data_IF_514659567629
#
_entry.id   IF_514659567629
#
_cell.length_a   1.000
_cell.length_b   1.000
_cell.length_c   1.000
_cell.angle_alpha   90.00
_cell.angle_beta   90.00
_cell.angle_gamma   90.00
#
_symmetry.space_group_name_H-M   'P 1'
#
loop_
_entity.id
_entity.type
_entity.pdbx_description
1 polymer ?
#
# COMPACT_ATOMS: atom_id res chain seq x y z
N UNK A 1 -39.28 -1.95 27.50
CA UNK A 1 -38.16 -1.24 26.40
C UNK A 1 -36.96 -0.75 26.96
N UNK A 2 -35.75 -1.41 26.74
CA UNK A 2 -34.72 -2.00 27.47
C UNK A 2 -34.27 -0.03 27.92
N UNK A 3 -33.57 0.03 28.95
CA UNK A 3 -32.78 1.45 29.22
C UNK A 3 -31.73 0.51 29.56
N UNK A 4 -31.41 -0.48 29.22
CA UNK A 4 -29.75 -1.38 29.81
C UNK A 4 -28.78 -0.79 28.10
N UNK A 5 -29.60 -1.05 26.63
CA UNK A 5 -29.37 -0.81 25.65
C UNK A 5 -28.40 0.53 25.53
N UNK A 6 -29.28 1.91 26.05
CA UNK A 6 -28.23 3.28 26.12
C UNK A 6 -27.46 3.64 26.81
N UNK A 7 -27.14 2.81 27.86
CA UNK A 7 -25.85 2.74 28.98
C UNK A 7 -24.64 2.09 28.11
N UNK A 8 -25.28 1.05 27.06
CA UNK A 8 -23.71 0.78 26.73
C UNK A 8 -23.14 1.20 25.56
N UNK A 9 -24.22 2.28 24.76
CA UNK A 9 -23.95 3.10 23.70
C UNK A 9 -23.34 4.66 24.17
N UNK A 10 -23.44 4.83 25.17
CA UNK A 10 -23.22 6.10 25.71
C UNK A 10 -21.43 5.56 26.52
N UNK A 11 -21.22 4.50 26.78
CA UNK A 11 -20.41 3.84 27.93
C UNK A 11 -19.22 3.86 26.47
N UNK A 12 -19.55 3.44 25.32
CA UNK A 12 -18.52 3.30 24.46
C UNK A 12 -18.32 4.01 23.35
N UNK A 13 -19.11 5.42 23.54
CA UNK A 13 -18.69 6.51 22.97
C UNK A 13 -17.68 7.77 23.66
N UNK A 14 -18.03 7.27 25.39
CA UNK A 14 -16.98 7.85 25.78
C UNK A 14 -15.76 7.39 26.02
N UNK A 15 -15.98 5.67 25.88
CA UNK A 15 -14.53 4.77 25.91
C UNK A 15 -13.90 5.53 24.64
N UNK A 16 -14.22 5.40 23.62
CA UNK A 16 -13.50 5.80 22.32
C UNK A 16 -13.33 7.99 22.14
N UNK A 17 -13.94 8.66 22.50
CA UNK A 17 -13.63 9.94 22.76
C UNK A 17 -12.54 9.98 24.23
N UNK A 18 -12.45 8.63 24.80
CA UNK A 18 -11.71 9.05 26.02
C UNK A 18 -10.28 8.70 25.57
N UNK A 19 -10.45 7.78 24.40
CA UNK A 19 -9.00 7.08 23.77
C UNK A 19 -8.36 8.20 23.19
N UNK A 20 -9.04 8.83 21.83
CA UNK A 20 -8.78 10.03 21.06
C UNK A 20 -8.22 11.45 21.55
N UNK A 21 -9.22 11.91 22.63
CA UNK A 21 -8.88 12.49 23.71
C UNK A 21 -7.38 12.84 24.49
N UNK A 22 -6.99 11.40 24.98
CA UNK A 22 -6.04 11.20 25.51
C UNK A 22 -4.71 10.79 24.62
N UNK A 23 -4.71 10.64 23.54
CA UNK A 23 -3.62 10.63 22.58
C UNK A 23 -3.29 11.94 22.18
N UNK A 24 -4.35 12.85 21.44
CA UNK A 24 -3.84 14.02 21.13
C UNK A 24 -3.48 14.99 22.34
N UNK A 25 -3.39 14.92 23.53
CA UNK A 25 -3.40 15.47 24.85
C UNK A 25 -1.85 14.88 25.12
N UNK A 26 -1.27 13.36 24.86
CA UNK A 26 -0.40 12.65 25.06
C UNK A 26 1.14 13.53 23.97
N UNK A 27 0.31 13.62 22.62
CA UNK A 27 1.37 14.09 21.44
C UNK A 27 1.45 15.43 21.68
N UNK A 28 0.84 16.46 21.63
CA UNK A 28 1.15 17.87 22.37
C UNK A 28 1.95 17.75 23.48
N UNK A 29 2.06 17.40 24.97
CA UNK A 29 3.02 16.88 25.36
C UNK A 29 4.59 16.40 25.18
N UNK A 30 4.54 15.20 24.66
CA UNK A 30 5.97 15.08 23.77
C UNK A 30 6.63 16.11 22.98
N UNK A 31 5.67 16.64 21.72
CA UNK A 31 6.00 17.69 21.13
C UNK A 31 6.60 19.08 21.94
N UNK A 32 6.60 19.23 23.14
CA UNK A 32 6.73 20.65 23.59
C UNK A 32 8.19 20.38 23.45
N UNK A 33 9.44 19.55 23.56
CA UNK A 33 10.72 19.68 23.54
C UNK A 33 11.63 19.13 23.01
N UNK A 34 10.96 17.67 22.24
CA UNK A 34 12.19 16.56 21.91
C UNK A 34 12.65 16.79 20.48
N UNK A 35 13.44 16.06 20.08
CA UNK A 35 14.08 16.28 18.72
C UNK A 35 13.60 16.64 17.71
N UNK A 36 11.95 15.58 16.92
CA UNK A 36 11.17 15.84 16.68
C UNK A 36 9.90 16.24 16.25
N UNK A 37 9.84 17.52 17.51
CA UNK A 37 8.65 17.86 17.87
C UNK A 37 8.35 19.03 16.76
N UNK A 38 9.01 19.48 16.02
CA UNK A 38 8.49 20.15 14.53
C UNK A 38 7.83 19.38 13.59
N UNK A 39 8.07 18.00 13.58
CA UNK A 39 7.08 17.05 12.74
C UNK A 39 5.79 17.26 12.67
N UNK A 40 5.13 17.65 14.21
CA UNK A 40 4.21 17.39 14.52
C UNK A 40 2.88 18.76 13.75
N UNK A 41 3.48 19.42 12.80
CA UNK A 41 2.53 20.91 12.54
C UNK A 41 2.70 20.48 10.83
N UNK A 42 3.55 19.45 9.78
CA UNK A 42 3.89 19.17 8.73
C UNK A 42 2.66 18.34 8.46
N UNK A 43 2.20 19.57 6.36
CA UNK A 43 1.48 18.50 6.48
C UNK A 43 1.68 17.11 5.66
N UNK A 44 0.99 16.25 5.19
CA UNK A 44 1.02 15.08 4.17
C UNK A 44 1.81 15.48 2.73
N UNK A 45 3.04 14.85 2.15
CA UNK A 45 3.01 15.12 0.35
C UNK A 45 2.33 14.25 -0.27
N UNK A 46 1.40 13.81 0.36
CA UNK A 46 0.33 12.97 -0.78
C UNK A 46 -0.78 12.54 0.50
N UNK A 47 -2.04 12.23 0.15
CA UNK A 47 -3.13 11.79 1.18
C UNK A 47 -2.93 10.34 1.68
N UNK A 48 -2.34 10.53 2.86
CA UNK A 48 -2.48 9.38 4.12
C UNK A 48 -3.75 8.67 2.90
N UNK A 49 -2.84 7.21 3.74
CA UNK A 49 -3.03 5.80 2.87
C UNK A 49 -3.56 4.98 3.88
N UNK A 50 -4.34 4.16 3.57
CA UNK A 50 -4.82 3.00 4.28
C UNK A 50 -4.29 1.74 4.02
N UNK A 51 -3.28 0.73 4.82
CA UNK A 51 -2.40 -0.20 4.06
C UNK A 51 -2.59 -1.62 5.34
N UNK A 52 -3.00 -2.57 4.53
CA UNK A 52 -3.69 -3.87 5.84
C UNK A 52 -3.02 -5.30 5.25
N UNK A 53 -1.23 -4.91 5.31
CA UNK A 53 -0.56 -6.01 5.17
C UNK A 53 -0.61 -7.24 6.13
N UNK A 54 -0.04 -8.15 5.53
CA UNK A 54 -0.27 -9.52 6.85
C UNK A 54 0.76 -9.80 8.26
N UNK A 55 0.39 -9.73 9.16
CA UNK A 55 1.33 -9.79 10.51
C UNK A 55 2.83 -10.54 9.83
N UNK A 56 3.09 -11.54 8.91
CA UNK A 56 3.93 -11.56 7.98
C UNK A 56 3.92 -11.83 6.52
N UNK A 57 4.51 -10.66 6.38
CA UNK A 57 4.81 -10.31 4.75
C UNK A 57 5.26 -11.20 3.90
N UNK A 58 4.84 -11.29 2.49
CA UNK A 58 5.81 -12.63 2.02
C UNK A 58 7.02 -11.27 1.49
N UNK A 59 7.97 -12.65 1.93
CA UNK A 59 9.37 -12.56 1.23
C UNK A 59 9.53 -11.73 -0.03
N UNK A 60 9.36 -10.83 -0.20
CA UNK A 60 10.22 -9.92 -1.89
C UNK A 60 10.80 -9.76 -2.26
N UNK A 61 12.28 -10.74 -1.80
CA UNK A 61 13.91 -11.00 -2.39
C UNK A 61 14.65 -10.15 -2.30
N UNK A 62 15.01 -9.34 -3.70
CA UNK A 62 15.49 -8.05 -4.06
C UNK A 62 14.72 -7.32 -4.15
N UNK A 63 13.70 -6.64 -3.75
CA UNK A 63 13.06 -5.52 -4.13
C UNK A 63 12.86 -5.00 -2.87
N UNK A 64 13.09 -6.01 -1.81
CA UNK A 64 13.27 -4.85 -0.34
C UNK A 64 11.85 -5.01 0.40
N UNK A 65 11.92 -4.42 1.96
CA UNK A 65 10.49 -4.67 2.71
C UNK A 65 9.67 -2.87 2.43
N UNK A 66 8.79 -3.33 1.58
CA UNK A 66 8.26 -2.31 1.65
C UNK A 66 7.66 -1.36 2.84
N UNK A 67 7.54 -1.68 4.02
CA UNK A 67 6.76 -1.86 5.08
C UNK A 67 7.75 -1.62 6.25
N UNK A 68 8.75 -1.81 6.04
CA UNK A 68 10.30 -1.56 6.85
C UNK A 68 10.73 -1.83 8.06
N UNK A 69 10.39 -3.30 8.21
CA UNK A 69 9.95 -4.12 9.61
C UNK A 69 10.40 -5.41 9.11
N UNK A 70 11.49 -6.42 9.26
CA UNK A 70 11.59 -7.91 8.88
C UNK A 70 10.78 -8.39 9.60
N UNK A 71 10.33 -8.41 10.66
CA UNK A 71 8.99 -9.34 11.38
C UNK A 71 8.33 -8.34 12.10
N UNK A 72 6.91 -9.00 12.45
CA UNK A 72 6.25 -8.72 13.81
C UNK A 72 5.61 -9.80 14.55
N UNK A 73 5.08 -9.38 15.76
CA UNK A 73 4.82 -10.07 16.76
C UNK A 73 3.32 -9.49 17.35
N UNK A 74 1.92 -9.69 17.04
CA UNK A 74 1.02 -9.42 17.52
C UNK A 74 0.73 -10.10 18.97
N UNK A 75 0.32 -8.92 19.79
CA UNK A 75 0.03 -9.14 21.55
C UNK A 75 -1.92 -9.06 21.94
N UNK A 76 -2.34 -10.21 21.22
CA UNK A 76 -4.16 -10.31 21.60
C UNK A 76 -4.67 -9.83 22.74
N UNK A 77 -3.53 -9.10 23.88
CA UNK A 77 -4.48 -9.03 25.16
C UNK A 77 -4.73 -7.29 25.00
N UNK A 78 -3.87 -6.55 23.97
CA UNK A 78 -4.10 -5.05 23.83
C UNK A 78 -3.99 -4.62 22.28
N UNK A 79 -3.77 -5.23 21.99
CA UNK A 79 -3.94 -5.62 19.93
C UNK A 79 -2.66 -4.89 19.80
N UNK A 80 -1.36 -4.60 20.48
CA UNK A 80 -0.52 -3.65 20.23
C UNK A 80 0.65 -4.89 19.68
N UNK A 81 1.78 -4.30 18.59
CA UNK A 81 2.68 -4.81 17.91
C UNK A 81 3.96 -4.77 18.14
N UNK A 82 4.66 -5.67 18.42
CA UNK A 82 6.14 -5.52 18.35
C UNK A 82 7.12 -5.24 16.71
N UNK A 83 7.42 -4.81 16.38
CA UNK A 83 8.28 -4.67 15.00
C UNK A 83 9.36 -5.24 15.19
N UNK A 84 10.04 -5.45 14.68
CA UNK A 84 11.68 -5.84 14.46
C UNK A 84 12.27 -5.73 13.31
N UNK A 85 13.23 -4.73 13.45
CA UNK A 85 14.24 -3.94 12.50
C UNK A 85 15.52 -4.20 12.69
N UNK A 86 16.11 -5.03 11.38
CA UNK A 86 17.00 -5.83 10.88
C UNK A 86 17.65 -5.03 10.45
N UNK A 87 19.49 -4.94 10.45
CA UNK A 87 20.27 -3.94 9.62
C UNK A 87 20.17 -3.99 8.06
N UNK A 88 20.35 -5.16 7.81
CA UNK A 88 19.88 -5.74 6.32
C UNK A 88 18.77 -5.56 5.34
N UNK A 89 17.63 -5.11 6.31
CA UNK A 89 16.42 -5.15 5.29
C UNK A 89 15.55 -3.81 5.85
N UNK A 90 15.49 -3.68 6.59
CA UNK A 90 14.69 -2.31 6.92
C UNK A 90 14.93 -1.22 6.01
N UNK A 91 16.00 -0.91 5.59
CA UNK A 91 15.87 0.23 4.65
C UNK A 91 16.50 -0.45 3.17
N UNK A 92 16.24 -1.02 2.10
CA UNK A 92 16.39 -0.41 0.43
C UNK A 92 15.72 0.84 0.23
N UNK A 93 16.00 1.72 -0.38
CA UNK A 93 15.28 2.46 -1.32
C UNK A 93 14.38 1.76 -1.81
N UNK A 94 13.17 2.60 -2.26
CA UNK A 94 12.16 1.67 -3.23
C UNK A 94 11.94 3.08 -4.15
N UNK A 95 12.12 2.36 -5.42
CA UNK A 95 12.36 3.40 -6.84
C UNK A 95 12.81 4.50 -6.62
N UNK A 96 13.34 4.98 -8.06
CA UNK A 96 13.99 5.89 -8.63
C UNK A 96 14.14 7.20 -7.63
N UNK A 97 15.21 7.73 -7.64
CA UNK A 97 15.76 9.74 -7.11
C UNK A 97 15.67 9.39 -5.23
N UNK A 98 15.11 8.18 -4.35
CA UNK A 98 15.57 7.59 -3.02
C UNK A 98 17.09 7.30 -3.28
N UNK A 99 17.54 7.83 -2.19
CA UNK A 99 18.53 6.77 -1.45
C UNK A 99 18.33 7.15 0.23
N UNK A 100 20.06 6.22 0.78
CA UNK A 100 19.76 5.81 2.29
C UNK A 100 20.47 6.78 2.60
N UNK A 101 20.15 8.39 3.69
CA UNK A 101 21.30 8.63 4.20
C UNK A 101 22.47 8.19 4.64
N UNK A 102 23.10 8.63 4.65
CA UNK A 102 24.78 8.04 4.64
C UNK A 102 25.16 7.82 6.37
N UNK A 103 24.53 8.60 7.17
CA UNK A 103 24.45 8.52 8.52
C UNK A 103 23.42 7.02 9.19
N UNK A 104 22.56 6.62 8.07
CA UNK A 104 21.99 5.34 8.69
C UNK A 104 22.71 3.89 8.62
N UNK A 105 22.81 3.89 10.16
CA UNK A 105 23.38 2.43 10.73
C UNK A 105 22.21 1.96 11.58
N UNK A 106 22.11 1.06 12.07
CA UNK A 106 21.77 0.38 13.04
C UNK A 106 22.72 -0.22 14.11
N UNK A 107 22.82 0.16 15.44
CA UNK A 107 24.29 -0.19 16.49
C UNK A 107 24.09 -1.41 16.02
N UNK A 108 23.34 -2.13 16.18
CA UNK A 108 23.04 -3.73 16.77
C UNK A 108 22.50 -4.82 15.38
N UNK A 109 22.41 -5.56 14.75
CA UNK A 109 22.02 -6.54 14.07
C UNK A 109 20.57 -6.52 14.27
N UNK A 110 20.09 -5.97 15.00
CA UNK A 110 18.40 -6.00 15.10
C UNK A 110 17.93 -5.04 15.71
N UNK A 111 16.98 -4.27 15.98
CA UNK A 111 16.20 -3.66 16.78
C UNK A 111 14.78 -3.71 16.96
N UNK A 112 13.77 -3.66 18.31
CA UNK A 112 12.44 -3.87 18.48
C UNK A 112 12.05 -2.79 19.01
N UNK A 113 10.77 -2.63 18.96
CA UNK A 113 9.81 -1.67 19.24
C UNK A 113 8.58 -1.93 19.02
N UNK A 114 8.00 -2.00 20.63
CA UNK A 114 6.59 -2.14 20.54
C UNK A 114 6.08 -0.97 20.49
N UNK A 115 4.64 -1.42 20.04
CA UNK A 115 3.43 0.16 19.32
C UNK A 115 2.09 -0.50 19.55
N UNK A 116 1.37 0.33 20.59
CA UNK A 116 -0.48 0.74 20.71
C UNK A 116 -0.87 0.46 20.02
N UNK A 117 -2.29 0.54 19.89
CA UNK A 117 -3.37 0.68 18.87
C UNK A 117 -3.32 2.38 18.87
N UNK A 118 -3.63 3.17 17.88
CA UNK A 118 -3.37 5.06 17.57
C UNK A 118 -2.32 5.86 17.65
N UNK A 119 -1.05 4.40 18.08
CA UNK A 119 0.32 5.32 18.19
C UNK A 119 0.35 5.73 16.37
N UNK A 120 1.28 7.15 16.36
CA UNK A 120 2.28 7.38 15.11
C UNK A 120 3.34 7.02 15.90
N UNK A 121 5.02 6.58 14.26
CA UNK A 121 5.41 6.71 14.33
C UNK A 121 6.33 6.60 13.09
N UNK A 122 7.90 7.23 13.14
CA UNK A 122 8.29 7.19 11.88
C UNK A 122 8.91 5.48 11.72
N UNK A 123 9.09 5.04 10.97
CA UNK A 123 9.39 3.53 10.40
C UNK A 123 11.16 3.67 9.44
N UNK A 124 10.88 4.79 7.99
CA UNK A 124 11.86 4.93 7.34
C UNK A 124 12.19 6.45 7.23
N UNK A 125 13.64 6.98 7.21
CA UNK A 125 13.56 7.60 6.27
C UNK A 125 14.75 7.80 5.06
N UNK A 126 14.42 8.36 4.38
CA UNK A 126 15.15 7.95 2.68
C UNK A 126 15.34 10.33 2.33
N UNK A 127 16.68 9.93 1.35
CA UNK A 127 16.73 11.57 1.02
C UNK A 127 16.40 11.13 -0.39
N UNK A 128 15.89 12.17 -1.19
CA UNK A 128 15.23 12.46 -2.12
C UNK A 128 15.80 14.33 -2.37
N UNK A 129 16.63 14.25 -3.49
CA UNK A 129 16.98 15.75 -4.04
C UNK A 129 18.02 16.31 -2.89
N UNK A 130 17.27 17.41 -2.67
CA UNK A 130 18.04 18.05 -1.29
C UNK A 130 17.07 17.88 0.29
N UNK A 131 16.33 17.24 -0.21
CA UNK A 131 15.32 17.05 1.43
C UNK A 131 15.23 15.71 1.90
N UNK A 132 14.50 15.01 2.98
CA UNK A 132 14.60 14.31 3.91
C UNK A 132 12.95 13.87 3.49
N UNK A 133 12.95 12.49 3.36
CA UNK A 133 11.32 12.20 3.47
C UNK A 133 11.09 11.17 4.74
N UNK A 134 10.35 11.89 5.76
CA UNK A 134 9.73 10.54 6.63
C UNK A 134 8.89 10.27 5.77
N UNK A 135 8.73 8.51 6.13
CA UNK A 135 7.59 7.57 6.03
C UNK A 135 7.36 7.30 7.52
N UNK A 136 6.22 7.71 7.81
CA UNK A 136 5.32 7.52 9.23
C UNK A 136 4.29 6.61 8.23
N UNK A 137 3.88 5.86 9.85
CA UNK A 137 2.90 5.10 10.12
C UNK A 137 2.10 5.58 11.11
N UNK A 138 0.86 5.28 11.12
CA UNK A 138 -0.45 5.24 12.43
C UNK A 138 -0.65 3.91 12.57
N UNK A 139 -0.30 3.20 13.88
CA UNK A 139 -1.17 1.60 14.01
C UNK A 139 -2.46 1.63 14.19
N UNK A 140 -3.49 1.16 13.89
CA UNK A 140 -4.78 1.13 13.74
C UNK A 140 -5.62 -0.19 13.97
N UNK A 141 -4.49 -1.08 14.75
CA UNK A 141 -4.32 -2.22 15.92
C UNK A 141 -4.25 -3.64 14.27
N UNK A 142 -5.40 -4.43 14.81
CA UNK A 142 -5.62 -5.80 13.64
C UNK A 142 -6.41 -6.15 13.18
N UNK A 143 -6.62 -6.06 12.17
CA UNK A 143 -7.63 -6.73 11.29
C UNK A 143 -7.91 -8.53 10.74
N UNK A 144 -8.83 -9.27 10.74
CA UNK A 144 -8.73 -10.62 9.72
C UNK A 144 -9.63 -10.51 8.27
N UNK A 145 -8.80 -11.30 8.05
CA UNK A 145 -9.48 -11.66 6.30
C UNK A 145 -9.57 -12.89 6.02
N UNK A 146 -10.64 -13.75 6.02
CA UNK A 146 -10.61 -15.18 5.76
C UNK A 146 -9.38 -16.24 6.97
N UNK A 147 -9.69 -15.71 7.65
CA UNK A 147 -9.33 -15.60 9.04
C UNK A 147 -7.45 -15.43 9.37
N UNK A 148 -6.92 -14.87 7.91
CA UNK A 148 -5.31 -14.40 7.90
C UNK A 148 -5.54 -13.02 9.03
N UNK A 149 -4.30 -12.90 9.61
CA UNK A 149 -4.25 -11.56 10.89
C UNK A 149 -2.90 -10.63 9.53
N UNK A 150 -4.06 -9.66 9.28
CA UNK A 150 -3.36 -8.42 9.03
C UNK A 150 -2.94 -7.22 9.75
N UNK A 151 -2.04 -6.43 9.95
CA UNK A 151 -1.83 -4.87 10.50
C UNK A 151 -3.00 -4.13 9.76
N UNK A 152 -3.23 -3.06 10.31
CA UNK A 152 -3.85 -1.81 10.01
C UNK A 152 -3.03 -0.60 9.85
N UNK A 153 -2.46 -0.56 9.43
CA UNK A 153 -1.55 0.75 8.84
C UNK A 153 -2.04 2.03 7.72
N UNK A 154 -2.16 3.39 9.01
CA UNK A 154 -2.54 4.17 8.45
C UNK A 154 -0.78 5.05 7.70
N UNK A 155 -0.52 4.55 6.28
CA UNK A 155 1.16 5.13 6.09
C UNK A 155 0.90 6.41 5.86
N UNK A 156 1.60 7.61 5.47
CA UNK A 156 2.25 9.14 5.18
C UNK A 156 3.66 9.22 4.89
N UNK A 157 3.63 10.38 4.35
CA UNK A 157 5.28 10.75 4.19
C UNK A 157 5.19 12.43 4.20
N UNK A 158 6.39 12.90 4.88
CA UNK A 158 6.53 13.99 5.73
C UNK A 158 7.62 14.54 4.73
N UNK A 159 7.60 15.55 3.95
CA UNK A 159 9.00 16.70 3.59
C UNK A 159 9.73 16.95 4.75
N UNK A 160 10.47 16.91 4.93
CA UNK A 160 11.32 17.63 6.16
C UNK A 160 12.92 18.20 5.97
N UNK A 161 13.14 19.37 6.92
CA UNK A 161 14.75 19.77 6.41
C UNK A 161 15.80 19.09 6.70
N UNK A 162 16.70 18.82 5.62
CA UNK A 162 17.92 18.25 5.13
C UNK A 162 18.36 17.84 6.43
N UNK A 163 18.81 18.39 7.59
CA UNK A 163 19.71 18.26 8.83
C UNK A 163 19.06 16.95 9.95
N UNK A 164 17.64 17.47 10.33
CA UNK A 164 16.42 16.44 11.02
C UNK A 164 16.61 15.32 12.00
N UNK A 165 18.38 14.78 12.55
CA UNK A 165 18.64 13.44 12.73
C UNK A 165 17.37 12.40 11.86
N UNK A 166 18.41 11.22 10.90
CA UNK A 166 17.93 10.00 10.87
C UNK A 166 18.71 8.70 11.26
N UNK A 167 19.39 8.95 12.37
CA UNK A 167 19.81 8.02 13.11
C UNK A 167 18.75 6.39 13.40
N UNK A 168 19.64 5.46 13.74
CA UNK A 168 18.61 4.45 14.42
C UNK A 168 19.03 3.92 15.84
N UNK A 169 18.34 3.71 16.33
CA UNK A 169 16.99 3.55 16.71
C UNK A 169 16.24 4.76 17.18
N UNK A 170 16.96 5.48 17.29
CA UNK A 170 16.41 6.91 17.88
C UNK A 170 15.21 7.57 16.85
N UNK A 171 15.34 7.89 15.48
CA UNK A 171 14.25 7.83 15.13
C UNK A 171 12.79 7.75 15.12
N UNK A 172 13.17 5.75 15.52
CA UNK A 172 11.78 4.66 16.24
C UNK A 172 11.48 5.25 17.53
N UNK A 173 12.19 5.69 17.94
CA UNK A 173 11.82 5.87 19.64
C UNK A 173 11.54 7.04 19.95
N UNK A 174 11.89 8.24 18.99
CA UNK A 174 11.93 9.35 19.27
C UNK A 174 10.78 10.29 18.42
N UNK A 175 10.11 9.38 17.34
CA UNK A 175 8.81 9.95 16.61
C UNK A 175 7.66 9.27 17.30
N UNK A 176 7.50 8.20 18.34
CA UNK A 176 6.56 8.12 18.60
C UNK A 176 5.45 9.47 19.18
N UNK A 177 4.21 9.11 18.60
CA UNK A 177 3.26 9.85 18.92
C UNK A 177 3.78 11.33 19.21
N UNK A 178 4.44 11.89 18.29
CA UNK A 178 4.91 13.28 17.95
C UNK A 178 3.90 13.73 17.12
N UNK A 179 3.19 13.05 16.56
CA UNK A 179 1.77 13.46 15.22
C UNK A 179 0.92 12.98 15.28
N UNK A 180 -0.33 13.75 15.51
CA UNK A 180 -1.73 13.60 15.78
C UNK A 180 -2.49 13.68 14.43
N UNK A 181 -2.43 11.77 13.77
CA UNK A 181 -3.21 11.60 12.83
C UNK A 181 -4.28 10.77 12.83
N UNK A 182 -5.39 11.76 14.61
CA UNK A 182 -6.38 11.23 14.94
C UNK A 182 -7.63 11.74 13.99
N UNK A 183 -7.57 12.37 12.79
CA UNK A 183 -8.45 12.98 12.01
C UNK A 183 -8.36 12.83 10.53
N UNK A 184 -7.51 11.79 10.37
CA UNK A 184 -6.97 10.83 9.07
C UNK A 184 -8.65 10.35 8.05
N UNK A 185 -8.71 9.30 9.15
CA UNK A 185 -10.30 8.50 8.86
C UNK A 185 -11.07 9.40 7.79
N UNK A 186 -11.86 9.82 8.44
CA UNK A 186 -12.85 11.18 8.22
C UNK A 186 -12.35 12.01 7.17
N UNK A 187 -11.09 12.59 6.79
CA UNK A 187 -10.10 13.63 5.83
C UNK A 187 -10.43 12.63 4.21
N UNK A 188 -9.86 11.32 4.74
CA UNK A 188 -8.95 10.60 3.40
C UNK A 188 -10.16 9.42 3.01
N UNK A 189 -10.85 9.08 4.28
CA UNK A 189 -12.05 7.98 3.81
C UNK A 189 -11.45 6.34 3.91
N UNK A 190 -9.99 6.45 4.85
CA UNK A 190 -9.44 5.63 5.55
C UNK A 190 -10.26 4.13 5.96
N UNK A 191 -11.76 3.66 5.71
CA UNK A 191 -12.20 2.60 6.19
C UNK A 191 -11.34 1.53 6.52
N UNK A 192 -10.63 1.03 7.61
CA UNK A 192 -10.72 -0.41 7.78
C UNK A 192 -11.68 -1.57 7.15
N UNK A 193 -11.04 -2.57 6.50
CA UNK A 193 -11.45 -3.98 6.23
C UNK A 193 -12.37 -4.64 7.23
N UNK A 194 -14.00 -4.66 7.13
CA UNK A 194 -15.11 -5.44 7.95
C UNK A 194 -15.63 -6.32 7.44
N UNK A 195 -15.11 -7.73 8.02
CA UNK A 195 -15.87 -8.65 7.27
C UNK A 195 -17.56 -8.32 7.09
N UNK A 196 -18.36 -8.35 6.61
CA UNK A 196 -19.66 -8.41 6.95
C UNK A 196 -20.15 -9.51 6.64
N UNK A 197 -20.91 -11.01 7.62
CA UNK A 197 -20.84 -11.87 7.92
C UNK A 197 -22.34 -12.26 6.91
N UNK A 198 -23.19 -11.50 6.40
CA UNK A 198 -23.92 -11.92 5.71
C UNK A 198 -23.84 -11.48 4.07
N UNK A 199 -22.37 -11.25 3.48
CA UNK A 199 -21.88 -10.80 2.63
C UNK A 199 -21.56 -12.63 1.91
N UNK A 200 -22.12 -12.93 0.55
CA UNK A 200 -21.58 -14.51 0.17
C UNK A 200 -19.96 -14.04 -0.37
N UNK A 201 -18.61 -15.08 0.06
CA UNK A 201 -17.62 -14.51 -0.15
C UNK A 201 -17.36 -15.26 -1.32
N UNK A 202 -16.55 -14.16 -2.78
CA UNK A 202 -16.04 -14.63 -3.46
C UNK A 202 -14.33 -14.69 -3.81
N UNK A 203 -14.07 -16.09 -4.19
CA UNK A 203 -12.91 -16.50 -4.37
C UNK A 203 -11.98 -15.38 -4.97
N UNK A 204 -12.37 -15.12 -5.82
CA UNK A 204 -11.55 -14.45 -6.88
C UNK A 204 -11.64 -12.97 -6.81
N UNK A 205 -12.65 -12.41 -6.67
CA UNK A 205 -13.01 -10.92 -6.63
C UNK A 205 -12.65 -10.29 -4.77
N UNK A 206 -13.35 -11.08 -3.77
CA UNK A 206 -12.05 -10.48 -2.68
C UNK A 206 -11.01 -10.66 -2.19
N UNK A 207 -10.11 -11.43 -2.51
CA UNK A 207 -8.70 -11.54 -1.93
C UNK A 207 -8.13 -10.20 -3.28
N UNK A 208 -8.89 -9.78 -4.04
CA UNK A 208 -7.86 -8.39 -4.92
C UNK A 208 -8.72 -7.36 -4.70
N UNK A 209 -9.91 -7.43 -4.21
CA UNK A 209 -10.63 -5.94 -3.55
C UNK A 209 -9.75 -5.39 -2.17
N UNK A 210 -9.06 -6.64 -1.74
CA UNK A 210 -8.12 -6.32 -0.40
C UNK A 210 -6.78 -6.68 -0.66
N UNK A 211 -6.43 -7.17 -1.86
CA UNK A 211 -4.74 -6.75 -1.90
C UNK A 211 -4.26 -5.62 -1.78
N UNK A 212 -2.64 -6.05 -1.14
CA UNK A 212 -1.78 -5.00 -0.55
C UNK A 212 -0.91 -4.92 -1.64
N UNK A 213 -0.69 -3.27 -2.14
CA UNK A 213 0.57 -3.05 -3.14
C UNK A 213 1.73 -3.38 -2.50
N UNK A 214 2.70 -4.15 -3.26
CA UNK A 214 4.08 -4.04 -3.22
C UNK A 214 5.13 -3.00 -3.34
N UNK A 215 4.91 -2.35 -4.45
CA UNK A 215 5.76 -1.66 -5.33
C UNK A 215 4.66 0.01 -5.74
N UNK A 216 5.32 0.92 -6.04
CA UNK A 216 5.02 1.89 -6.68
C UNK A 216 3.82 1.54 -7.68
N UNK A 217 3.20 2.46 -8.30
CA UNK A 217 2.01 2.34 -9.42
C UNK A 217 3.21 3.10 -10.46
N UNK A 218 3.53 2.35 -11.38
CA UNK A 218 4.10 2.90 -12.86
C UNK A 218 2.73 3.02 -13.80
N UNK A 219 2.84 4.13 -14.36
CA UNK A 219 1.78 4.42 -15.13
C UNK A 219 2.71 4.33 -16.79
N UNK A 220 2.34 3.67 -17.74
CA UNK A 220 3.64 3.28 -18.69
C UNK A 220 2.30 3.17 -19.73
N UNK A 221 3.28 3.94 -21.05
CA UNK A 221 2.48 3.74 -22.43
C UNK A 221 3.19 2.38 -23.32
N UNK A 222 2.09 1.58 -23.73
CA UNK A 222 2.46 0.40 -24.77
C UNK A 222 1.58 0.56 -25.67
N UNK A 223 2.72 0.41 -27.34
CA UNK A 223 2.11 0.73 -28.11
C UNK A 223 1.51 -0.80 -29.05
N UNK A 224 0.52 -0.41 -29.97
CA UNK A 224 -0.04 -1.26 -30.79
C UNK A 224 0.32 -2.28 -31.90
N UNK A 225 1.94 -1.59 -32.15
CA UNK A 225 2.66 -2.82 -32.67
C UNK A 225 2.99 -4.02 -32.03
N UNK A 226 3.25 -4.02 -31.03
CA UNK A 226 3.61 -5.23 -29.84
C UNK A 226 2.74 -6.28 -29.22
N UNK A 227 2.64 -7.49 -29.04
CA UNK A 227 2.21 -8.05 -27.98
C UNK A 227 2.41 -7.55 -26.47
N UNK A 228 1.24 -7.48 -25.68
CA UNK A 228 1.09 -7.21 -24.06
C UNK A 228 1.64 -8.85 -23.48
N UNK A 229 0.63 -9.40 -23.14
CA UNK A 229 0.10 -10.58 -22.10
C UNK A 229 0.40 -12.07 -22.80
N UNK A 230 -0.03 -11.90 -24.37
CA UNK A 230 0.06 -13.18 -25.38
C UNK A 230 0.25 -12.99 -26.53
N UNK A 231 0.61 -13.85 -27.65
CA UNK A 231 1.11 -14.08 -28.63
C UNK A 231 0.33 -12.72 -29.72
N UNK A 232 -0.82 -12.13 -29.73
CA UNK A 232 -1.62 -11.52 -30.67
C UNK A 232 -1.44 -9.82 -30.13
N UNK A 233 -1.38 -9.12 -31.14
CA UNK A 233 -1.48 -7.84 -30.98
C UNK A 233 -2.66 -7.48 -30.26
N UNK A 234 -2.76 -5.81 -29.38
CA UNK A 234 -3.90 -5.66 -28.78
C UNK A 234 -4.48 -4.77 -29.88
N UNK A 235 -5.88 -4.79 -29.90
CA UNK A 235 -7.03 -4.34 -30.24
C UNK A 235 -7.68 -3.27 -29.76
N UNK A 236 -7.18 -1.61 -30.05
CA UNK A 236 -8.09 -0.61 -29.50
C UNK A 236 -9.43 -0.18 -30.84
N UNK A 237 -10.63 -0.45 -29.90
CA UNK A 237 -11.69 -0.49 -30.66
C UNK A 237 -12.29 0.96 -30.57
N UNK A 238 -13.38 1.21 -31.40
CA UNK A 238 -13.89 2.69 -31.57
C UNK A 238 -14.43 2.92 -30.57
N UNK A 239 -14.74 2.30 -29.76
CA UNK A 239 -15.49 3.19 -28.48
C UNK A 239 -14.64 3.57 -27.26
N UNK A 240 -12.93 3.29 -27.70
CA UNK A 240 -11.90 3.59 -26.67
C UNK A 240 -11.93 2.51 -25.29
N UNK A 241 -12.27 1.31 -25.71
CA UNK A 241 -12.08 -0.07 -25.34
C UNK A 241 -10.98 -0.87 -26.02
N UNK A 242 -10.22 -1.79 -25.35
CA UNK A 242 -8.80 -2.49 -25.55
C UNK A 242 -9.18 -4.06 -25.58
N UNK A 243 -8.81 -4.53 -26.95
CA UNK A 243 -9.40 -5.77 -26.91
C UNK A 243 -7.77 -6.31 -26.03
N UNK A 244 -7.68 -7.26 -25.76
CA UNK A 244 -5.81 -7.72 -25.35
C UNK A 244 -5.96 -9.76 -25.07
N UNK A 245 -5.18 -10.18 -25.90
CA UNK A 245 -4.84 -11.97 -25.56
C UNK A 245 -3.89 -11.61 -24.73
N UNK A 246 -4.64 -12.44 -23.56
CA UNK A 246 -3.76 -12.89 -22.36
C UNK A 246 -2.84 -14.64 -22.50
N UNK A 247 -2.18 -15.07 -22.12
CA UNK A 247 -1.60 -16.63 -22.53
C UNK A 247 -0.64 -16.43 -21.37
N UNK A 248 -1.35 -17.27 -21.04
CA UNK A 248 -0.49 -18.69 -20.31
C UNK A 248 0.29 -19.80 -20.59
N UNK A 249 1.72 -20.07 -19.96
CA UNK A 249 1.81 -21.76 -20.61
C UNK A 249 1.69 -22.44 -19.51
N UNK A 250 1.19 -23.79 -19.95
CA UNK A 250 0.77 -24.56 -19.13
C UNK A 250 1.68 -26.08 -19.38
N UNK A 251 1.58 -27.36 -18.74
CA UNK A 251 2.36 -28.84 -18.89
C UNK A 251 2.19 -29.25 -20.48
N UNK A 252 1.39 -28.52 -20.93
CA UNK A 252 1.45 -29.29 -22.79
C UNK A 252 0.69 -28.47 -23.86
N UNK A 253 1.01 -26.85 -23.54
CA UNK A 253 1.15 -25.92 -24.32
C UNK A 253 1.48 -24.49 -23.79
N UNK A 254 0.80 -23.45 -24.96
CA UNK A 254 0.33 -22.24 -24.79
C UNK A 254 -0.98 -22.27 -24.46
N UNK A 255 -2.02 -22.01 -23.58
CA UNK A 255 -3.19 -21.49 -23.59
C UNK A 255 -3.59 -19.75 -23.40
N UNK A 256 -4.36 -19.74 -24.37
CA UNK A 256 -4.88 -17.85 -24.64
C UNK A 256 -6.40 -17.67 -24.17
N UNK A 257 -6.61 -16.91 -23.83
CA UNK A 257 -7.76 -15.80 -23.35
C UNK A 257 -7.89 -15.05 -24.16
N UNK A 258 -8.74 -14.25 -24.64
CA UNK A 258 -9.02 -12.79 -24.83
C UNK A 258 -9.84 -12.14 -24.43
N UNK A 259 -9.74 -10.74 -23.67
CA UNK A 259 -11.09 -9.91 -22.90
C UNK A 259 -10.98 -8.80 -23.26
N UNK A 260 -11.92 -8.03 -23.29
CA UNK A 260 -11.81 -6.62 -23.61
C UNK A 260 -12.28 -5.89 -22.57
N UNK A 261 -11.27 -4.93 -21.98
CA UNK A 261 -11.17 -3.76 -21.39
C UNK A 261 -11.76 -2.40 -21.91
N UNK A 262 -12.97 -1.66 -21.05
CA UNK A 262 -13.19 -0.16 -21.07
C UNK A 262 -12.06 0.66 -20.08
N UNK A 263 -12.27 1.80 -20.51
CA UNK A 263 -10.84 2.64 -19.86
C UNK A 263 -11.74 2.95 -18.58
N UNK A 264 -10.54 2.97 -17.47
CA UNK A 264 -10.88 2.88 -15.93
C UNK A 264 -11.06 1.73 -15.42
N UNK A 265 -10.97 0.61 -16.01
CA UNK A 265 -11.00 -0.68 -15.21
C UNK A 265 -10.21 -1.51 -15.58
N UNK A 266 -10.04 -2.15 -14.01
CA UNK A 266 -9.22 -2.78 -13.43
C UNK A 266 -9.36 -4.36 -14.00
N UNK A 267 -7.61 -5.15 -13.78
CA UNK A 267 -7.75 -6.55 -14.13
C UNK A 267 -6.52 -7.27 -13.48
N UNK A 268 -6.21 -8.44 -13.13
CA UNK A 268 -4.79 -9.32 -12.74
C UNK A 268 -4.33 -9.67 -13.96
N UNK A 269 -3.50 -9.81 -14.43
CA UNK A 269 -2.88 -10.59 -15.79
C UNK A 269 -1.82 -11.68 -15.03
N UNK A 270 -0.60 -11.27 -13.83
CA UNK A 270 -0.25 -12.34 -13.25
C UNK A 270 -0.82 -12.98 -12.28
N UNK A 271 -0.64 -14.07 -11.87
CA UNK A 271 -0.94 -14.91 -11.06
C UNK A 271 0.00 -15.99 -10.29
N UNK A 272 0.13 -15.85 -8.69
CA UNK A 272 1.14 -16.56 -8.97
C UNK A 272 1.19 -17.29 -7.24
N UNK A 273 0.70 -18.55 -6.94
CA UNK A 273 -0.03 -18.94 -5.66
C UNK A 273 1.19 -19.08 -4.46
N UNK A 274 1.65 -18.70 -3.83
CA UNK A 274 2.14 -18.21 -2.45
C UNK A 274 2.05 -19.15 -1.39
N UNK A 275 2.78 -19.18 -0.60
CA UNK A 275 2.89 -20.13 0.82
C UNK A 275 1.45 -18.80 1.84
N UNK A 276 -0.24 -19.28 1.80
CA UNK A 276 -0.82 -18.65 2.47
C UNK A 276 -1.31 -17.10 1.94
N UNK A 277 -1.16 -17.08 0.40
CA UNK A 277 -1.08 -15.69 -0.15
C UNK A 277 -1.15 -15.89 -1.97
N UNK A 278 -1.86 -15.05 -2.74
CA UNK A 278 -1.49 -14.96 -3.79
C UNK A 278 -0.70 -13.91 -4.51
N UNK A 279 0.52 -13.92 -5.09
CA UNK A 279 0.82 -12.65 -6.06
C UNK A 279 0.15 -11.73 -6.93
N UNK A 280 -0.15 -10.52 -7.61
CA UNK A 280 -1.04 -10.31 -8.31
C UNK A 280 0.01 -9.34 -9.31
N UNK A 281 0.10 -9.77 -10.58
CA UNK A 281 0.10 -8.29 -11.21
C UNK A 281 -0.66 -7.75 -11.80
N UNK A 282 -1.28 -6.63 -11.10
CA UNK A 282 -2.41 -6.14 -11.70
C UNK A 282 -2.40 -4.79 -12.52
N UNK A 283 -3.46 -4.25 -13.29
CA UNK A 283 -3.22 -2.97 -13.99
C UNK A 283 -5.18 -2.60 -14.15
N UNK A 284 -4.50 -1.29 -14.42
CA UNK A 284 -5.84 -0.51 -14.52
C UNK A 284 -5.50 -0.26 -16.33
N UNK A 285 -6.41 0.04 -17.40
CA UNK A 285 -6.50 0.46 -18.34
C UNK A 285 -6.79 1.94 -18.27
N UNK A 286 -6.44 2.84 -18.39
CA UNK A 286 -6.22 4.66 -18.49
C UNK A 286 -7.04 5.00 -19.96
N UNK A 287 -7.03 4.47 -21.34
CA UNK A 287 -7.55 4.59 -22.64
C UNK A 287 -6.04 4.72 -23.47
N UNK A 288 -6.01 4.97 -24.53
CA UNK A 288 -5.44 5.66 -25.74
C UNK A 288 -4.58 6.96 -26.11
N UNK A 289 -3.87 7.28 -25.95
CA UNK A 289 -3.10 8.58 -26.39
C UNK A 289 -2.13 8.80 -27.14
N UNK A 290 -2.13 9.60 -28.40
CA UNK A 290 -0.87 9.83 -29.00
C UNK A 290 0.22 10.63 -28.17
N UNK A 291 1.52 10.26 -28.15
CA UNK A 291 2.24 10.41 -27.20
C UNK A 291 3.55 11.34 -28.32
N UNK A 292 3.65 12.44 -28.55
CA UNK A 292 4.30 13.10 -29.78
C UNK A 292 5.72 12.66 -30.03
N UNK A 293 6.41 12.38 -28.99
CA UNK A 293 7.70 11.93 -28.68
C UNK A 293 8.03 10.16 -28.78
N UNK A 294 7.10 9.47 -28.44
CA UNK A 294 7.29 7.85 -28.79
C UNK A 294 6.69 7.96 -29.96
N UNK A 295 5.33 7.99 -30.63
CA UNK A 295 4.99 7.51 -31.26
C UNK A 295 3.82 8.41 -32.52
N UNK A 296 4.02 8.28 -33.54
CA UNK A 296 2.42 8.92 -34.22
C UNK A 296 0.83 8.40 -33.80
N UNK A 297 1.52 7.00 -34.13
CA UNK A 297 -0.14 5.83 -33.58
C UNK A 297 -0.17 6.02 -32.14
N UNK A 298 -1.04 6.02 -31.90
CA UNK A 298 -1.73 5.85 -30.28
C UNK A 298 -1.43 5.00 -29.28
N UNK A 299 -0.63 4.92 -28.18
CA UNK A 299 -0.08 4.35 -27.63
C UNK A 299 -1.26 3.90 -26.42
N UNK A 300 -1.62 2.24 -26.03
CA UNK A 300 -2.63 1.74 -24.77
C UNK A 300 -1.93 2.78 -23.20
N UNK A 301 -2.14 3.35 -22.51
CA UNK A 301 -1.56 3.73 -20.99
C UNK A 301 -2.44 3.02 -19.97
N UNK A 302 -1.69 2.23 -19.59
CA UNK A 302 -1.77 1.44 -18.63
C UNK A 302 -1.22 1.97 -17.18
N UNK A 303 -2.00 2.07 -16.22
CA UNK A 303 -1.12 1.94 -14.56
C UNK A 303 -1.01 0.26 -14.34
N UNK A 304 0.15 0.26 -13.58
CA UNK A 304 0.38 -1.43 -13.69
C UNK A 304 1.15 -0.99 -12.17
N UNK A 305 0.99 -2.36 -11.06
CA UNK A 305 1.65 -2.61 -10.17
C UNK A 305 1.70 -3.77 -9.51
N UNK A 306 2.43 -4.63 -8.71
CA UNK A 306 2.32 -5.95 -8.11
C UNK A 306 1.56 -5.71 -6.97
N UNK A 307 1.05 -6.65 -5.89
CA UNK A 307 0.15 -6.82 -5.13
C UNK A 307 0.26 -7.94 -4.57
N UNK A 308 -0.25 -8.57 -3.19
CA UNK A 308 -0.30 -9.78 -2.63
C UNK A 308 -1.90 -9.62 -1.85
N UNK A 309 -2.46 -10.96 -2.08
CA UNK A 309 -3.87 -10.93 -1.14
C UNK A 309 -3.53 -11.29 -0.13
N UNK A 310 -4.58 -10.67 0.56
CA UNK A 310 -4.48 -11.19 2.24
C UNK A 310 -5.12 -12.52 2.13
N UNK A 311 -5.65 -13.54 1.42
CA UNK A 311 -6.27 -14.25 1.64
C UNK A 311 -5.77 -15.16 0.82
N UNK A 312 -5.20 -17.01 0.44
CA UNK A 312 -5.29 -17.15 -0.99
C UNK A 312 -6.10 -16.63 -2.06
N UNK A 313 -5.99 -16.94 -3.19
CA UNK A 313 -6.69 -16.55 -4.70
C UNK A 313 -6.13 -17.78 -5.30
N UNK A 314 -7.01 -18.69 -6.25
CA UNK A 314 -7.00 -19.54 -6.84
C UNK A 314 -6.43 -18.92 -8.25
N UNK A 315 -5.44 -19.26 -8.76
CA UNK A 315 -5.16 -19.03 -10.29
C UNK A 315 -5.33 -19.96 -11.03
N UNK A 316 -6.13 -20.41 -11.27
CA UNK A 316 -7.32 -20.95 -12.25
C UNK A 316 -7.00 -20.23 -13.24
N UNK A 317 -6.68 -20.64 -14.71
CA UNK A 317 -6.82 -19.75 -16.26
C UNK A 317 -8.01 -20.08 -16.90
N UNK A 318 -8.51 -19.46 -17.98
CA UNK A 318 -8.75 -17.55 -17.50
C UNK A 318 -9.29 -17.05 -16.77
N UNK A 319 -10.13 -17.77 -15.72
CA UNK A 319 -10.92 -17.74 -14.32
C UNK A 319 -10.41 -16.38 -13.67
N UNK A 320 -8.97 -16.45 -13.18
CA UNK A 320 -8.55 -15.17 -12.72
C UNK A 320 -8.40 -13.68 -13.15
N UNK A 321 -8.29 -13.99 -14.84
CA UNK A 321 -8.31 -12.74 -15.44
C UNK A 321 -9.87 -12.11 -15.56
N UNK A 322 -11.40 -13.59 -15.56
CA UNK A 322 -12.61 -13.01 -15.92
C UNK A 322 -12.73 -12.42 -15.14
N UNK A 323 -12.86 -13.07 -13.68
CA UNK A 323 -13.34 -12.97 -12.26
C UNK A 323 -12.90 -12.16 -11.74
N UNK A 324 -11.74 -10.91 -11.74
CA UNK A 324 -11.26 -10.47 -10.60
C UNK A 324 -11.68 -9.10 -11.87
N UNK A 325 -12.15 -8.91 -12.74
CA UNK A 325 -12.41 -7.35 -13.05
C UNK A 325 -13.01 -6.60 -12.62
N UNK A 326 -12.65 -5.00 -12.57
CA UNK A 326 -13.12 -4.27 -11.13
C UNK A 326 -13.19 -4.41 -9.70
N UNK A 327 -12.40 -5.51 -9.58
CA UNK A 327 -12.09 -6.38 -8.22
C UNK A 327 -11.99 -5.51 -6.90
N UNK A 328 -10.44 -4.38 -7.53
CA UNK A 328 -10.04 -3.72 -7.16
C UNK A 328 -10.39 -1.96 -7.36
N UNK A 329 -10.21 -1.15 -6.69
CA UNK A 329 -10.64 0.09 -7.04
C UNK A 329 -9.68 0.94 -7.12
N UNK A 330 -9.19 1.71 -8.07
CA UNK A 330 -8.33 2.30 -8.38
C UNK A 330 -8.17 3.61 -8.48
N UNK A 331 -9.24 4.39 -7.51
CA UNK A 331 -9.49 5.55 -7.34
C UNK A 331 -8.66 6.47 -6.52
N UNK A 332 -8.12 5.57 -5.65
CA UNK A 332 -6.97 6.50 -5.05
C UNK A 332 -5.45 6.21 -5.44
N UNK A 333 -5.21 5.58 -6.35
CA UNK A 333 -3.89 5.36 -6.81
C UNK A 333 -3.23 6.39 -6.91
N UNK A 334 -3.72 7.66 -7.89
CA UNK A 334 -2.84 8.94 -8.21
C UNK A 334 -2.85 9.65 -7.06
N UNK A 335 -3.57 9.31 -5.99
CA UNK A 335 -3.55 10.33 -4.50
C UNK A 335 -2.63 9.84 -3.92
N UNK A 336 -2.70 9.05 -3.57
CA UNK A 336 -2.20 7.99 -2.39
C UNK A 336 -1.13 7.33 -2.78
N UNK A 337 -0.42 6.92 -3.74
CA UNK A 337 0.98 6.79 -3.86
C UNK A 337 1.41 6.94 -4.86
N UNK A 338 2.87 6.78 -4.27
CA UNK A 338 3.74 7.50 -5.26
C UNK A 338 3.42 6.78 -6.96
N UNK A 339 3.62 7.67 -7.84
CA UNK A 339 3.08 7.00 -9.08
C UNK A 339 4.30 8.29 -10.30
N UNK A 340 5.03 7.04 -10.72
CA UNK A 340 6.29 7.44 -11.96
C UNK A 340 5.42 6.91 -13.40
N UNK A 341 5.41 8.27 -13.98
CA UNK A 341 4.33 8.03 -15.24
C UNK A 341 5.65 8.28 -16.04
N UNK A 342 5.32 8.14 -17.56
CA UNK A 342 6.11 8.44 -18.92
C UNK A 342 5.82 10.23 -18.90
N UNK A 343 5.10 10.30 -18.53
CA UNK A 343 5.11 12.11 -18.30
C UNK A 343 5.83 12.43 -17.63
N UNK A 344 6.82 12.20 -16.36
CA UNK A 344 7.68 12.66 -15.43
C UNK A 344 9.45 12.95 -15.96
N UNK A 345 9.31 12.01 -17.48
CA UNK A 345 10.77 12.16 -18.39
C UNK A 345 10.74 13.85 -18.76
N UNK A 346 11.77 14.84 -18.65
CA UNK A 346 12.11 16.04 -18.84
C UNK A 346 12.18 16.14 -20.37
N UNK A 347 11.67 17.11 -20.94
CA UNK A 347 11.63 16.97 -22.49
C UNK A 347 13.31 16.89 -22.93
N UNK A 348 13.50 16.12 -23.95
CA UNK A 348 14.53 15.70 -24.34
C UNK A 348 14.77 16.54 -26.12
#
# INVERSE_FOLDING_TARGET
>A
MNRLLVFSAVGAALVLAGITYQSAHHAERQAGGGTYAFIAGIEPLFEPRLQEPLLYPPRLGYWGDTWGYSAAVHNPADDSVTFWYERERVIRPGGIGYTIPKTWELPHDSYSQTYGVNQTFAYRCLVRDDARILHMYQYRGTSLFQGNLSLVLVHFELEVPPDTPCEYPDLLRQTVDVYDAGGFDGMYGLGQYREDPHAPYDPYADPVRHAVLLNKVYVDPFPLDRPLFGPDLPVLNPDGSVTVTHARAAGDGITSHTRTYMPGQTFVDGCEEGDGTTFLSMYNYRGAEVIPWYSSDPALIFANWGAYTRAPMPCTFPDYIEMTVDAFDPSRLDRQWDTESYRDEPDI
#
